data_IF_281386609610
#
_entry.id   IF_281386609610
#
_cell.length_a   1.000
_cell.length_b   1.000
_cell.length_c   1.000
_cell.angle_alpha   90.00
_cell.angle_beta   90.00
_cell.angle_gamma   90.00
#
_symmetry.space_group_name_H-M   'P 1'
#
loop_
_entity.id
_entity.type
_entity.pdbx_description
1 polymer ?
#
# COMPACT_ATOMS: atom_id res chain seq x y z
N UNK A 1 -6.33 -18.45 -29.56
CA UNK A 1 -6.85 -17.99 -28.20
C UNK A 1 -5.58 -16.46 -27.45
N UNK A 2 -6.59 -15.24 -27.25
CA UNK A 2 -5.98 -14.36 -27.51
C UNK A 2 -4.75 -14.19 -26.28
N UNK A 3 -3.53 -14.12 -26.88
CA UNK A 3 -2.48 -13.33 -25.78
C UNK A 3 -3.06 -11.83 -25.37
N UNK A 4 -3.29 -11.13 -23.84
CA UNK A 4 -3.98 -10.33 -23.34
C UNK A 4 -2.52 -9.66 -23.00
N UNK A 5 -2.03 -8.77 -23.38
CA UNK A 5 -0.85 -8.13 -23.16
C UNK A 5 -1.29 -7.25 -21.67
N UNK A 6 -0.71 -7.14 -20.86
CA UNK A 6 -0.61 -6.42 -19.53
C UNK A 6 -0.38 -4.80 -19.77
N UNK A 7 -1.40 -4.11 -20.59
CA UNK A 7 -1.25 -2.71 -20.71
C UNK A 7 -1.07 -2.13 -19.40
N UNK A 8 0.29 -1.76 -19.08
CA UNK A 8 0.23 -1.00 -17.64
C UNK A 8 -0.39 0.16 -17.95
N UNK A 9 -1.62 0.55 -16.99
CA UNK A 9 -2.63 2.01 -16.82
C UNK A 9 -1.32 2.10 -15.97
N UNK A 10 -0.51 3.89 -16.33
CA UNK A 10 -0.69 4.51 -15.88
C UNK A 10 -1.18 5.49 -15.78
N UNK A 11 -2.05 5.47 -14.47
CA UNK A 11 -2.67 5.91 -13.66
C UNK A 11 -1.74 7.11 -12.96
N UNK A 12 -2.67 8.33 -13.41
CA UNK A 12 -1.73 9.43 -13.12
C UNK A 12 -2.74 10.21 -11.84
N UNK A 13 -1.72 11.24 -11.29
CA UNK A 13 -2.09 12.00 -10.58
C UNK A 13 -3.03 12.48 -10.24
N UNK A 14 -3.18 13.09 -8.62
CA UNK A 14 -3.76 13.93 -7.69
C UNK A 14 -4.76 13.09 -7.51
N UNK A 15 -4.96 12.88 -5.88
CA UNK A 15 -6.06 12.65 -5.13
C UNK A 15 -7.12 11.64 -5.52
N UNK A 16 -6.71 10.11 -5.79
CA UNK A 16 -8.11 9.24 -6.01
C UNK A 16 -8.85 9.35 -4.22
N UNK A 17 -9.94 9.88 -4.23
CA UNK A 17 -10.93 9.95 -3.34
C UNK A 17 -11.02 8.38 -3.43
N UNK A 18 -11.27 8.14 -1.88
CA UNK A 18 -11.08 6.29 -1.32
C UNK A 18 -12.14 5.58 -1.71
N UNK A 19 -13.41 6.44 -2.13
CA UNK A 19 -14.71 5.78 -2.33
C UNK A 19 -14.93 5.66 -3.93
N UNK A 20 -14.09 5.89 -4.97
CA UNK A 20 -14.20 6.09 -5.66
C UNK A 20 -13.25 4.38 -6.73
N UNK A 21 -12.72 4.15 -5.88
CA UNK A 21 -11.48 3.19 -6.07
C UNK A 21 -12.20 1.84 -6.30
N UNK A 22 -12.07 1.23 -7.89
CA UNK A 22 -12.55 -0.16 -7.65
C UNK A 22 -11.91 -1.49 -6.55
N UNK A 23 -13.24 -1.84 -5.78
CA UNK A 23 -12.13 -3.02 -4.62
C UNK A 23 -10.99 -3.31 -5.51
N UNK A 24 -9.39 -3.02 -5.15
CA UNK A 24 -8.17 -3.58 -5.43
C UNK A 24 -8.08 -4.93 -4.74
N UNK A 25 -7.65 -6.02 -4.62
CA UNK A 25 -7.36 -7.10 -3.81
C UNK A 25 -6.53 -7.03 -2.85
N UNK A 26 -6.92 -7.61 -1.72
CA UNK A 26 -6.48 -7.49 -0.15
C UNK A 26 -4.74 -8.27 -1.07
N UNK A 27 -3.85 -7.62 -0.09
CA UNK A 27 -2.12 -7.99 0.15
C UNK A 27 -2.37 -9.45 0.36
N UNK A 28 -1.46 -10.26 0.11
CA UNK A 28 -0.88 -11.15 1.05
C UNK A 28 0.38 -11.00 1.67
N UNK A 29 0.30 -11.65 2.68
CA UNK A 29 1.68 -11.08 3.41
C UNK A 29 1.84 -12.82 4.07
N UNK A 30 3.10 -13.39 3.70
CA UNK A 30 3.44 -14.74 3.96
C UNK A 30 4.02 -14.46 5.24
N UNK A 31 4.35 -15.68 5.39
CA UNK A 31 5.42 -16.06 6.41
C UNK A 31 6.52 -16.77 6.31
N UNK A 32 7.87 -16.49 6.84
CA UNK A 32 8.05 -15.33 8.26
C UNK A 32 7.49 -13.52 7.68
N UNK A 33 7.02 -12.71 8.53
CA UNK A 33 6.84 -11.33 8.50
C UNK A 33 7.05 -10.66 9.88
N UNK A 34 6.77 -9.43 9.68
CA UNK A 34 7.75 -8.27 10.65
C UNK A 34 6.38 -8.08 11.59
N UNK A 35 5.18 -8.67 11.71
CA UNK A 35 4.00 -8.89 12.58
C UNK A 35 4.00 -10.24 13.88
N UNK A 36 5.52 -11.50 13.17
CA UNK A 36 5.22 -12.46 13.59
C UNK A 36 3.83 -13.04 13.80
N UNK A 37 2.95 -13.52 12.66
CA UNK A 37 1.94 -13.43 12.43
C UNK A 37 2.14 -15.07 11.36
N UNK A 38 1.32 -15.57 11.39
CA UNK A 38 1.20 -16.62 10.03
C UNK A 38 0.60 -16.63 8.67
N UNK A 39 0.71 -16.79 7.84
CA UNK A 39 0.04 -15.82 6.64
C UNK A 39 -1.56 -15.01 6.64
N UNK A 40 -1.23 -14.24 6.38
CA UNK A 40 -2.79 -13.61 5.97
C UNK A 40 -2.77 -12.57 5.06
N UNK A 41 -4.18 -11.90 4.85
CA UNK A 41 -4.39 -10.41 3.93
C UNK A 41 -4.49 -9.69 4.72
N UNK A 42 -3.86 -8.63 4.36
CA UNK A 42 -4.24 -6.93 4.65
C UNK A 42 -4.22 -5.92 3.53
N UNK A 43 -5.78 -5.08 4.13
CA UNK A 43 -6.00 -3.96 3.79
C UNK A 43 -5.59 -2.69 4.15
N UNK A 44 -4.27 -2.37 3.37
CA UNK A 44 -3.95 -0.94 3.97
C UNK A 44 -4.36 0.38 3.34
N UNK A 45 -4.96 1.61 3.57
CA UNK A 45 -5.60 2.50 3.31
C UNK A 45 -4.95 3.80 3.36
N UNK A 46 -4.53 4.80 2.65
CA UNK A 46 -4.00 6.36 2.36
C UNK A 46 -5.34 6.99 2.26
N UNK A 47 -6.20 7.31 3.27
CA UNK A 47 -7.06 7.91 3.51
C UNK A 47 -7.53 9.54 3.24
N UNK A 48 -6.46 10.07 3.58
CA UNK A 48 -6.00 11.61 3.45
C UNK A 48 -5.06 12.32 3.34
N UNK A 49 -4.37 11.35 2.77
CA UNK A 49 -2.79 11.98 1.86
C UNK A 49 -2.48 11.17 0.84
N UNK A 50 -2.30 12.13 -0.12
CA UNK A 50 -2.15 11.39 -1.35
C UNK A 50 -0.49 10.53 -1.15
N UNK A 51 -0.79 9.52 -1.76
CA UNK A 51 0.77 8.45 -1.73
C UNK A 51 1.50 8.49 -3.37
N UNK A 52 2.18 8.49 -3.51
CA UNK A 52 2.86 8.79 -5.09
C UNK A 52 3.23 7.02 -5.54
N UNK A 53 3.15 6.41 -4.55
CA UNK A 53 3.34 4.64 -4.88
C UNK A 53 1.72 4.41 -4.69
N UNK A 54 0.78 4.70 -4.33
CA UNK A 54 0.00 4.29 -4.27
C UNK A 54 -1.35 4.22 -3.32
N UNK A 55 -2.42 4.44 -3.38
CA UNK A 55 -3.78 4.55 -2.32
C UNK A 55 -3.73 3.19 -1.29
N UNK A 56 -3.05 2.37 -2.01
CA UNK A 56 -3.13 0.92 -0.88
C UNK A 56 -1.94 0.52 -1.12
N UNK A 57 -0.77 1.07 -1.09
CA UNK A 57 0.53 0.77 -1.01
C UNK A 57 1.28 0.88 1.35
N UNK A 58 1.56 0.04 1.22
CA UNK A 58 2.29 -0.36 2.50
C UNK A 58 2.62 1.27 3.02
N UNK A 59 3.16 1.77 2.66
CA UNK A 59 4.46 3.00 2.66
C UNK A 59 3.69 4.21 2.18
N UNK A 60 3.92 5.35 2.94
CA UNK A 60 4.25 6.48 1.46
C UNK A 60 5.38 7.38 1.92
N UNK A 61 6.19 7.18 0.72
CA UNK A 61 7.90 8.16 0.68
C UNK A 61 7.67 9.43 1.13
N UNK A 62 6.30 10.19 0.84
CA UNK A 62 6.26 11.72 1.46
C UNK A 62 6.00 11.79 3.04
N UNK A 63 5.73 10.83 3.67
CA UNK A 63 5.25 10.69 5.51
C UNK A 63 7.00 10.05 5.67
N UNK A 64 7.32 10.68 6.54
CA UNK A 64 8.87 10.41 7.63
C UNK A 64 8.21 10.58 9.28
N UNK A 65 8.33 9.85 9.80
CA UNK A 65 8.46 10.06 11.74
C UNK A 65 10.14 10.54 12.00
N UNK A 66 10.10 11.64 12.51
CA UNK A 66 10.96 12.25 13.58
C UNK A 66 12.04 10.59 14.16
N UNK A 67 12.90 9.99 14.41
CA UNK A 67 13.03 9.10 14.97
C UNK A 67 12.99 9.54 16.69
N UNK A 68 12.27 9.28 17.42
CA UNK A 68 12.07 9.69 18.70
C UNK A 68 13.57 8.65 19.06
N UNK A 69 13.85 9.11 20.16
CA UNK A 69 15.19 8.50 20.47
C UNK A 69 14.58 6.98 21.42
N UNK A 70 15.03 6.39 21.10
CA UNK A 70 14.20 4.99 21.96
C UNK A 70 15.24 5.66 23.14
N UNK A 71 14.37 4.88 24.62
CA UNK A 71 14.65 5.10 25.85
C UNK A 71 15.62 3.83 25.66
N UNK A 72 17.60 4.14 25.98
CA UNK A 72 18.78 3.21 26.11
C UNK A 72 18.10 2.31 27.28
N UNK A 73 17.82 1.22 26.76
CA UNK A 73 17.22 -0.11 27.55
C UNK A 73 18.68 -0.32 29.16
#
# INVERSE_FOLDING_TARGET
MQSQSLGTVSGGGAGSRVDTLPLRPAQGRSAPNRYGLGAFYETHVWAWKGNPTGTFADMNPNVSCDPTAAPSQ
#
